data_IF_379771790728
#
_entry.id   IF_379771790728
#
_cell.length_a   1.000
_cell.length_b   1.000
_cell.length_c   1.000
_cell.angle_alpha   90.00
_cell.angle_beta   90.00
_cell.angle_gamma   90.00
#
_symmetry.space_group_name_H-M   'P 1'
#
loop_
_entity.id
_entity.type
_entity.pdbx_description
1 polymer ?
#
# COMPACT_ATOMS: atom_id res chain seq x y z
N UNK A 1 87.09 -19.06 4.07
CA UNK A 1 87.40 -17.88 4.73
C UNK A 1 86.15 -17.02 4.00
N UNK A 2 85.17 -16.28 4.64
CA UNK A 2 84.49 -15.57 4.50
C UNK A 2 83.14 -15.66 3.81
N UNK A 3 82.38 -16.23 4.52
CA UNK A 3 80.75 -16.57 3.78
C UNK A 3 80.05 -15.13 4.36
N UNK A 4 80.03 -14.51 3.52
CA UNK A 4 79.03 -13.36 3.67
C UNK A 4 77.18 -13.69 3.10
N UNK A 5 76.99 -13.85 4.11
CA UNK A 5 75.61 -13.93 4.21
C UNK A 5 74.55 -13.03 3.92
N UNK A 6 74.12 -13.16 2.69
CA UNK A 6 73.23 -11.81 1.81
C UNK A 6 72.16 -11.71 2.64
N UNK A 7 71.37 -11.93 3.38
CA UNK A 7 70.05 -11.63 4.02
C UNK A 7 69.38 -10.83 3.22
N UNK A 8 68.35 -11.33 1.97
CA UNK A 8 67.63 -10.89 1.65
C UNK A 8 66.16 -11.14 2.12
N UNK A 9 65.77 -9.48 3.02
CA UNK A 9 65.12 -9.51 3.62
C UNK A 9 63.56 -9.46 2.54
N UNK A 10 62.91 -10.72 1.99
CA UNK A 10 61.45 -9.83 1.28
C UNK A 10 60.44 -9.60 2.33
N UNK A 11 60.73 -8.28 1.44
CA UNK A 11 59.37 -7.26 2.34
C UNK A 11 58.16 -7.69 1.54
N UNK A 12 57.00 -9.04 2.53
CA UNK A 12 55.93 -8.99 1.92
C UNK A 12 55.28 -7.75 2.01
N UNK A 13 54.99 -7.02 1.43
CA UNK A 13 53.79 -5.80 0.54
C UNK A 13 52.48 -7.18 0.83
N UNK A 14 51.81 -7.01 1.97
CA UNK A 14 50.94 -7.59 2.08
C UNK A 14 49.59 -6.37 1.46
N UNK A 15 49.38 -6.36 0.12
CA UNK A 15 48.65 -5.68 -0.55
C UNK A 15 47.15 -6.15 0.13
N UNK A 16 46.70 -5.25 1.06
CA UNK A 16 45.51 -5.27 1.63
C UNK A 16 44.49 -4.57 0.53
N UNK A 17 43.68 -5.01 -0.18
CA UNK A 17 42.53 -4.68 -1.40
C UNK A 17 41.66 -4.60 0.08
N UNK A 18 41.53 -3.31 -0.12
CA UNK A 18 40.06 -3.39 0.87
C UNK A 18 39.20 -3.09 -0.02
N UNK A 19 38.40 -3.85 -0.36
CA UNK A 19 37.21 -3.94 -1.55
C UNK A 19 36.41 -3.19 -0.61
N UNK A 20 36.16 -1.92 -0.43
CA UNK A 20 34.96 -1.14 -0.25
C UNK A 20 34.09 -1.38 -0.49
N UNK A 21 33.43 -2.83 0.04
CA UNK A 21 31.89 -2.81 -0.26
C UNK A 21 30.73 -1.87 -0.14
N UNK A 22 30.91 -0.46 -1.34
CA UNK A 22 29.91 -0.20 -1.51
C UNK A 22 28.96 -0.85 -0.87
N UNK A 23 28.82 -0.44 0.12
CA UNK A 23 27.20 -0.57 0.59
C UNK A 23 26.34 0.55 -0.28
N UNK A 24 25.60 -0.15 -1.21
CA UNK A 24 24.81 0.85 -1.86
C UNK A 24 23.73 0.85 -0.53
N UNK A 25 23.26 1.86 -0.01
CA UNK A 25 21.92 2.09 0.13
C UNK A 25 21.08 1.64 -0.46
N UNK A 26 20.64 1.09 -0.86
CA UNK A 26 19.41 0.72 -1.59
C UNK A 26 18.66 1.27 -0.61
N UNK A 27 18.45 2.60 -0.22
CA UNK A 27 17.13 2.61 0.45
C UNK A 27 16.06 2.10 -0.94
N UNK A 28 15.58 1.28 -1.01
CA UNK A 28 14.63 0.87 -1.51
C UNK A 28 13.60 1.93 -1.21
N UNK A 29 12.91 3.06 -1.52
CA UNK A 29 12.09 3.63 -0.96
C UNK A 29 10.86 2.97 -1.09
N UNK A 30 10.35 2.50 0.44
CA UNK A 30 9.29 2.10 1.23
C UNK A 30 8.13 2.51 0.32
N UNK A 31 7.74 2.08 -0.82
CA UNK A 31 6.40 2.40 -1.25
C UNK A 31 5.10 2.46 -0.22
N UNK A 32 4.79 3.99 -0.30
CA UNK A 32 3.78 3.77 0.72
C UNK A 32 2.05 3.08 0.09
N UNK A 33 0.85 3.67 0.17
CA UNK A 33 -0.39 2.80 0.24
C UNK A 33 -0.75 3.41 -1.34
N UNK A 34 0.04 5.22 -1.26
CA UNK A 34 -0.55 5.75 -2.24
C UNK A 34 0.24 5.72 -3.62
N UNK A 35 1.63 5.07 -3.22
CA UNK A 35 2.83 5.36 -4.22
C UNK A 35 2.29 3.98 -4.76
N UNK A 36 1.98 2.86 -3.87
CA UNK A 36 1.42 1.72 -4.67
C UNK A 36 0.35 1.41 -5.64
N UNK A 37 -0.57 2.26 -5.10
CA UNK A 37 -1.85 2.51 -5.79
C UNK A 37 -1.64 3.13 -7.19
N UNK A 38 -0.61 3.81 -7.23
CA UNK A 38 -0.63 5.05 -8.37
C UNK A 38 0.15 3.93 -9.41
N UNK A 39 1.07 3.76 -8.63
CA UNK A 39 2.27 2.89 -10.38
C UNK A 39 1.46 1.38 -10.70
N UNK A 40 0.45 0.77 -10.27
CA UNK A 40 -0.17 -0.51 -10.31
C UNK A 40 -1.10 0.02 -11.77
N UNK A 41 -1.52 1.29 -12.18
CA UNK A 41 -2.91 1.91 -12.97
C UNK A 41 -3.88 1.27 -12.88
N UNK A 42 -4.21 0.55 -12.02
CA UNK A 42 -5.62 0.18 -11.88
C UNK A 42 -6.33 1.11 -10.95
N UNK A 43 -5.68 1.97 -10.24
CA UNK A 43 -6.40 2.82 -9.48
C UNK A 43 -6.46 4.57 -9.53
N UNK A 44 -6.26 4.83 -10.88
CA UNK A 44 -6.49 5.83 -11.44
C UNK A 44 -7.57 7.08 -10.80
N UNK A 45 -8.68 6.32 -10.72
CA UNK A 45 -9.33 7.12 -10.28
C UNK A 45 -9.97 7.64 -8.47
N UNK A 46 -9.15 6.03 -8.13
CA UNK A 46 -8.90 6.36 -6.45
C UNK A 46 -8.09 7.02 -5.98
N UNK A 47 -6.58 7.26 -6.91
CA UNK A 47 -5.40 8.38 -6.52
C UNK A 47 -6.65 9.57 -6.92
N UNK A 48 -6.90 9.92 -7.72
CA UNK A 48 -7.57 10.95 -8.39
C UNK A 48 -8.48 11.41 -7.07
N UNK A 49 -9.20 10.44 -6.85
CA UNK A 49 -10.37 10.60 -5.43
C UNK A 49 -9.28 11.31 -3.93
N UNK A 50 -8.48 10.25 -3.63
CA UNK A 50 -7.89 10.67 -2.40
C UNK A 50 -7.02 12.18 -2.39
N UNK A 51 -6.49 12.61 -3.70
CA UNK A 51 -5.73 13.93 -4.10
C UNK A 51 -7.15 15.03 -3.25
N UNK A 52 -8.11 14.77 -4.27
CA UNK A 52 -9.33 15.46 -4.18
C UNK A 52 -9.59 15.96 -3.09
N UNK A 53 -9.68 14.54 -2.28
CA UNK A 53 -10.33 14.64 -0.70
C UNK A 53 -8.96 15.32 0.37
N UNK A 54 -7.94 15.48 -0.43
CA UNK A 54 -6.77 15.87 0.67
C UNK A 54 -6.43 15.19 1.70
N UNK A 55 -6.36 13.56 0.93
CA UNK A 55 -6.60 12.61 2.25
C UNK A 55 -4.80 11.83 1.75
N UNK A 56 -4.34 12.27 0.98
CA UNK A 56 -2.89 11.86 0.55
C UNK A 56 -2.03 11.87 1.75
N UNK A 57 -1.85 12.93 2.15
CA UNK A 57 -0.80 13.14 3.45
C UNK A 57 -1.00 11.93 4.90
N UNK A 58 -2.59 11.98 4.87
CA UNK A 58 -3.49 10.79 6.08
C UNK A 58 -2.78 9.65 5.62
N UNK A 59 -2.89 8.98 4.33
CA UNK A 59 -2.32 8.12 3.94
C UNK A 59 -0.98 7.77 3.50
N UNK A 60 -0.43 8.67 3.48
CA UNK A 60 1.20 8.25 3.82
C UNK A 60 1.36 8.65 5.02
N UNK A 61 0.89 9.00 6.14
CA UNK A 61 0.92 9.52 7.10
C UNK A 61 1.62 7.24 8.20
N UNK A 62 2.04 7.77 9.16
CA UNK A 62 2.14 6.42 9.82
C UNK A 62 1.67 5.43 10.25
N UNK A 63 1.15 4.98 9.39
CA UNK A 63 -0.15 3.78 9.52
C UNK A 63 0.33 3.19 11.04
N UNK A 64 -0.73 1.56 11.03
CA UNK A 64 -0.66 0.81 9.55
C UNK A 64 -2.05 0.86 9.70
N UNK A 65 -2.21 0.56 8.05
CA UNK A 65 -3.66 1.30 7.60
C UNK A 65 -3.84 0.07 6.56
N UNK A 66 -5.18 -0.28 6.72
CA UNK A 66 -5.77 -1.76 5.96
C UNK A 66 -6.75 -0.68 4.78
N UNK A 67 -6.41 -0.63 3.33
CA UNK A 67 -7.10 -0.07 2.38
C UNK A 67 -7.63 -1.32 1.45
N UNK A 68 -9.00 -0.39 1.06
CA UNK A 68 -9.70 -1.36 0.39
C UNK A 68 -9.80 -0.35 -1.30
N UNK A 69 -8.86 -0.87 -2.14
CA UNK A 69 -9.25 -0.32 -3.38
C UNK A 69 -9.59 -0.48 -3.85
N UNK A 70 -11.07 0.03 -4.83
CA UNK A 70 -11.85 -0.42 -5.76
C UNK A 70 -10.96 -0.16 -7.02
N UNK A 71 -10.93 -1.25 -8.09
CA UNK A 71 -10.62 -0.49 -9.56
C UNK A 71 -10.80 -0.06 -10.28
N UNK A 72 -10.13 0.92 -11.04
CA UNK A 72 -11.00 1.82 -12.13
C UNK A 72 -12.14 1.77 -12.94
N UNK A 73 -12.29 0.05 -13.20
CA UNK A 73 -13.63 -0.88 -13.50
C UNK A 73 -14.82 -0.65 -12.32
N UNK A 74 -14.46 -0.72 -11.04
CA UNK A 74 -15.21 -0.38 -10.00
C UNK A 74 -15.77 0.97 -9.81
N UNK A 75 -15.16 2.15 -10.14
CA UNK A 75 -15.92 3.46 -10.62
C UNK A 75 -16.34 3.18 -11.52
N UNK A 76 -16.25 2.43 -12.73
CA UNK A 76 -16.98 2.62 -13.84
C UNK A 76 -18.77 1.86 -13.71
N UNK A 77 -18.58 0.85 -13.45
CA UNK A 77 -19.70 0.81 -12.47
C UNK A 77 -20.77 1.23 -11.49
N UNK A 78 -20.40 2.16 -11.01
CA UNK A 78 -21.21 3.34 -10.62
C UNK A 78 -22.05 3.72 -11.32
N UNK A 79 -23.25 4.26 -10.96
CA UNK A 79 -24.26 5.13 -11.89
C UNK A 79 -23.31 6.17 -12.58
N UNK A 80 -23.68 6.28 -13.61
CA UNK A 80 -23.18 7.53 -14.78
C UNK A 80 -23.26 9.16 -14.23
N UNK A 81 -21.75 10.04 -13.95
CA UNK A 81 -22.09 11.17 -13.02
C UNK A 81 -22.05 10.64 -11.56
N UNK A 82 -21.63 9.82 -10.47
CA UNK A 82 -21.71 9.91 -9.40
C UNK A 82 -20.06 9.84 -9.36
N UNK A 83 -19.17 9.72 -9.91
CA UNK A 83 -18.14 9.98 -9.56
C UNK A 83 -17.25 11.34 -9.84
N UNK A 84 -18.33 12.32 -11.48
CA UNK A 84 -17.98 13.09 -11.26
C UNK A 84 -18.36 14.25 -10.16
N UNK A 85 -19.93 13.39 -9.53
CA UNK A 85 -20.29 14.32 -8.37
C UNK A 85 -19.72 14.20 -7.41
N UNK A 86 -18.78 13.02 -6.95
CA UNK A 86 -17.93 12.80 -6.02
C UNK A 86 -16.42 13.51 -6.35
N UNK A 87 -16.12 13.85 -7.18
CA UNK A 87 -15.10 14.34 -7.30
C UNK A 87 -14.91 16.07 -7.02
N UNK A 88 -16.49 16.87 -7.14
CA UNK A 88 -16.88 17.81 -7.05
C UNK A 88 -16.17 18.77 -5.84
N UNK A 89 -15.59 19.99 -5.88
CA UNK A 89 -15.22 21.00 -4.37
C UNK A 89 -16.41 20.58 -3.38
N UNK A 90 -17.76 20.66 -3.77
CA UNK A 90 -19.07 21.01 -3.21
C UNK A 90 -19.38 19.45 -2.14
N UNK A 91 -19.07 18.89 -2.62
CA UNK A 91 -19.05 17.59 -2.34
C UNK A 91 -17.96 16.40 -1.91
N UNK A 92 -17.02 17.13 -1.30
CA UNK A 92 -15.51 16.65 -0.42
C UNK A 92 -15.80 15.96 0.61
N UNK A 93 -16.96 16.52 1.31
CA UNK A 93 -17.44 15.67 2.72
C UNK A 93 -17.94 14.55 2.43
N UNK A 94 -18.60 14.63 1.12
CA UNK A 94 -19.28 12.88 0.85
C UNK A 94 -17.89 12.23 0.11
N UNK A 95 -17.16 12.77 -0.55
CA UNK A 95 -15.84 12.06 -1.03
C UNK A 95 -15.17 11.34 0.10
N UNK A 96 -14.68 12.33 0.92
CA UNK A 96 -13.51 11.98 2.51
C UNK A 96 -14.54 10.63 2.99
N UNK A 97 -15.98 11.04 3.36
CA UNK A 97 -17.13 9.92 3.97
C UNK A 97 -16.51 8.41 3.24
N UNK A 98 -16.39 8.21 1.76
CA UNK A 98 -16.47 7.42 0.97
C UNK A 98 -15.14 6.86 1.39
N UNK A 99 -13.96 7.43 1.27
CA UNK A 99 -12.23 7.01 0.94
C UNK A 99 -12.25 6.79 2.29
N UNK A 100 -12.73 7.43 3.47
CA UNK A 100 -12.47 6.61 4.87
C UNK A 100 -13.41 5.51 5.20
N UNK A 101 -14.57 5.38 4.33
CA UNK A 101 -15.31 4.12 4.42
C UNK A 101 -14.27 3.09 3.92
N UNK A 102 -13.57 3.33 3.20
CA UNK A 102 -12.49 2.33 2.75
C UNK A 102 -11.19 2.21 3.36
N UNK A 103 -11.11 2.92 4.07
CA UNK A 103 -9.61 2.43 5.27
C UNK A 103 -10.08 2.15 6.67
N UNK A 104 -9.54 1.00 7.05
CA UNK A 104 -9.28 0.03 8.44
C UNK A 104 -8.41 0.17 8.97
N UNK A 105 -8.25 1.10 10.47
CA UNK A 105 -7.29 1.59 10.92
C UNK A 105 -6.47 -0.53 11.15
N UNK A 106 -4.93 -0.25 11.49
CA UNK A 106 -4.47 -1.47 11.06
C UNK A 106 -4.06 -2.14 10.48
N UNK A 107 -3.21 -2.94 10.41
CA UNK A 107 -2.67 -4.04 9.09
C UNK A 107 -3.10 -5.44 9.59
N UNK A 108 -4.44 -5.36 8.43
CA UNK A 108 -4.91 -6.80 8.61
C UNK A 108 -4.71 -7.13 7.40
N UNK A 109 -4.15 -8.69 7.49
CA UNK A 109 -4.23 -9.57 6.41
C UNK A 109 -5.48 -10.27 5.94
N UNK A 110 -5.46 -11.10 4.65
CA UNK A 110 -6.08 -11.80 4.16
C UNK A 110 -6.78 -12.50 5.19
N UNK A 111 -6.04 -13.46 5.68
CA UNK A 111 -6.00 -14.68 6.60
C UNK A 111 -6.81 -14.03 8.13
N UNK A 112 -6.72 -12.77 8.10
CA UNK A 112 -7.22 -12.31 9.49
C UNK A 112 -8.62 -11.88 9.09
N UNK A 113 -8.87 -11.41 7.85
CA UNK A 113 -10.01 -10.54 7.64
C UNK A 113 -11.43 -11.82 7.31
N UNK A 114 -10.23 -13.30 6.98
CA UNK A 114 -11.65 -14.48 6.77
C UNK A 114 -12.16 -14.41 8.27
N UNK A 115 -11.62 -14.32 9.42
CA UNK A 115 -11.55 -14.78 10.42
C UNK A 115 -12.67 -13.48 11.48
N UNK A 116 -12.63 -12.68 10.81
CA UNK A 116 -13.61 -11.27 11.35
C UNK A 116 -15.37 -11.37 10.17
N UNK A 117 -16.36 -11.44 11.12
CA UNK A 117 -17.59 -10.92 10.10
C UNK A 117 -17.68 -9.47 9.99
N UNK A 118 -17.21 -8.68 10.67
CA UNK A 118 -17.01 -7.03 10.35
C UNK A 118 -15.99 -6.53 10.29
N UNK A 119 -15.59 -4.84 10.09
CA UNK A 119 -14.53 -4.30 10.74
C UNK A 119 -14.64 -2.94 10.77
N UNK A 120 -14.86 -2.08 11.74
CA UNK A 120 -14.82 -0.76 11.75
C UNK A 120 -13.83 0.04 11.10
N UNK A 121 -14.17 0.92 10.29
CA UNK A 121 -13.36 1.84 9.17
C UNK A 121 -13.60 3.12 9.65
N UNK A 122 -12.12 3.45 9.36
CA UNK A 122 -12.08 5.20 9.76
C UNK A 122 -12.74 5.96 9.90
N UNK A 123 -14.36 5.90 8.94
CA UNK A 123 -15.48 7.06 9.07
C UNK A 123 -16.13 6.54 9.93
N UNK A 124 -15.91 5.33 11.09
CA UNK A 124 -16.71 5.05 12.33
C UNK A 124 -17.68 4.02 11.94
N UNK A 125 -17.99 3.75 10.47
CA UNK A 125 -19.38 2.60 10.30
C UNK A 125 -17.94 1.59 10.02
N UNK A 126 -18.84 -0.16 9.98
CA UNK A 126 -18.25 -1.21 10.14
C UNK A 126 -18.77 -1.51 8.77
N UNK A 127 -17.70 -2.45 8.24
CA UNK A 127 -18.22 -2.98 6.89
C UNK A 127 -18.25 -4.28 7.49
N UNK A 128 -19.32 -5.33 6.54
CA UNK A 128 -19.63 -6.63 6.94
C UNK A 128 -18.42 -7.42 6.17
N UNK A 129 -18.02 -8.22 6.42
CA UNK A 129 -16.88 -9.42 6.33
C UNK A 129 -17.67 -10.70 6.38
N UNK A 130 -17.94 -11.34 4.70
CA UNK A 130 -18.10 -12.61 4.61
C UNK A 130 -17.52 -13.61 3.48
N UNK A 131 -17.52 -14.59 3.91
CA UNK A 131 -16.68 -15.54 2.53
C UNK A 131 -17.90 -16.32 1.76
N UNK A 132 -17.80 -16.24 0.80
CA UNK A 132 -17.94 -16.34 -0.15
C UNK A 132 -17.38 -17.47 -1.63
N UNK A 133 -17.79 -19.11 -1.71
CA UNK A 133 -16.72 -19.97 -2.34
C UNK A 133 -15.46 -19.49 -2.30
N UNK A 134 -15.08 -19.41 -1.32
CA UNK A 134 -13.41 -18.87 -0.29
C UNK A 134 -13.39 -17.96 -1.25
N UNK A 135 -13.76 -16.98 -1.68
CA UNK A 135 -13.36 -15.16 -1.75
C UNK A 135 -14.03 -14.79 -0.87
N UNK A 136 -13.49 -13.55 -0.01
CA UNK A 136 -13.59 -12.81 0.66
C UNK A 136 -14.65 -11.37 0.27
N UNK A 137 -15.97 -11.18 0.88
CA UNK A 137 -16.42 -10.03 0.22
C UNK A 137 -16.76 -9.13 1.15
N UNK A 138 -16.57 -7.84 1.41
CA UNK A 138 -16.87 -6.80 2.08
C UNK A 138 -17.60 -6.16 1.30
N UNK A 139 -18.92 -5.93 2.07
CA UNK A 139 -20.26 -5.63 1.97
C UNK A 139 -20.56 -5.91 0.61
N UNK A 140 -20.77 -5.42 0.02
CA UNK A 140 -21.23 -6.00 -1.83
C UNK A 140 -19.61 -6.52 -2.81
N UNK A 141 -18.83 -5.93 -2.06
CA UNK A 141 -17.50 -6.32 -2.69
C UNK A 141 -16.35 -7.18 -2.98
N UNK A 142 -16.10 -7.69 -3.88
CA UNK A 142 -15.41 -8.85 -3.66
C UNK A 142 -13.91 -8.73 -3.32
N UNK A 143 -12.91 -8.87 -3.04
CA UNK A 143 -11.73 -8.92 -3.05
C UNK A 143 -11.45 -9.88 -4.29
N UNK A 144 -10.71 -8.94 -5.12
CA UNK A 144 -9.99 -9.78 -5.69
C UNK A 144 -8.33 -9.95 -6.12
N UNK A 145 -7.61 -9.07 -5.14
CA UNK A 145 -6.46 -9.25 -5.00
C UNK A 145 -5.96 -8.85 -3.45
N UNK A 146 -5.82 -9.82 -3.00
CA UNK A 146 -5.34 -9.41 -1.32
C UNK A 146 -4.26 -9.07 -1.12
N UNK A 147 -3.81 -8.98 0.05
CA UNK A 147 -2.37 -8.29 0.53
C UNK A 147 -1.05 -7.98 -0.35
N UNK A 148 -1.46 -6.92 -0.55
CA UNK A 148 -0.61 -6.22 -1.75
C UNK A 148 -0.04 -5.58 -0.79
N UNK A 149 1.27 -5.69 0.06
CA UNK A 149 1.83 -4.64 0.93
C UNK A 149 2.51 -3.37 0.55
N UNK A 150 2.38 -2.53 1.29
CA UNK A 150 3.13 -1.09 1.38
C UNK A 150 3.59 -1.04 2.64
N UNK A 151 4.58 -0.01 2.61
CA UNK A 151 5.41 0.83 3.59
C UNK A 151 4.54 1.01 5.19
N UNK A 152 3.61 1.42 5.18
CA UNK A 152 2.56 1.78 5.97
C UNK A 152 1.32 1.21 6.00
N UNK A 153 1.41 -0.32 5.29
CA UNK A 153 -0.42 -0.88 5.71
C UNK A 153 -0.43 -1.90 4.64
N UNK A 154 -1.18 -2.05 3.98
CA UNK A 154 -2.11 -3.04 3.17
C UNK A 154 -3.16 -3.12 2.45
N UNK A 155 -3.12 -3.07 0.83
CA UNK A 155 -3.92 -2.65 0.26
C UNK A 155 -4.82 -4.32 -0.48
N UNK A 156 -6.15 -4.18 -0.23
CA UNK A 156 -7.13 -5.19 -0.12
C UNK A 156 -7.73 -4.92 -1.83
N UNK A 157 -7.10 -5.32 -3.33
CA UNK A 157 -8.08 -5.01 -4.14
C UNK A 157 -9.67 -5.27 -4.33
N UNK A 158 -10.73 -4.48 -4.38
CA UNK A 158 -11.93 -4.87 -4.63
C UNK A 158 -12.90 -4.66 -5.92
N UNK A 159 -13.54 -4.93 -6.44
CA UNK A 159 -14.69 -5.37 -7.30
C UNK A 159 -15.59 -4.48 -7.68
N UNK A 160 -15.81 -3.35 -6.86
CA UNK A 160 -17.31 -2.69 -5.84
C UNK A 160 -16.54 -1.34 -4.97
N UNK A 161 -17.28 -0.64 -5.63
CA UNK A 161 -16.99 0.55 -4.84
C UNK A 161 -17.92 0.75 -2.97
N UNK A 162 -17.51 1.06 -2.14
CA UNK A 162 -18.27 0.67 -1.39
C UNK A 162 -18.68 2.43 -0.90
N UNK A 163 -19.73 2.06 -0.04
CA UNK A 163 -20.87 3.26 0.14
C UNK A 163 -21.10 3.50 1.58
N UNK A 164 -20.86 4.25 2.45
CA UNK A 164 -21.82 4.68 3.60
C UNK A 164 -23.09 4.80 3.54
N UNK A 165 -23.53 3.82 4.40
CA UNK A 165 -25.43 3.98 4.46
C UNK A 165 -25.68 5.10 5.35
#
# INVERSE_FOLDING_TARGET
MFNKLIKTTSALVATLLFTAFAHANHHEMKKDIVDVAAENGSFNTLVAAVKAADLVDTLKGEGPFTVLAPTDEAFAALPEGTVDMLLKPENKDKLVAVLTYHVIPGKIMAAEVMKLNSAVTVQGSAVMIAIDDGNVMIDNAKVIMPDVEASNGVIHVIDAVLLPK
#
